data_IF_924030100859
#
_entry.id   IF_924030100859
#
_cell.length_a   1.000
_cell.length_b   1.000
_cell.length_c   1.000
_cell.angle_alpha   90.00
_cell.angle_beta   90.00
_cell.angle_gamma   90.00
#
_symmetry.space_group_name_H-M   'P 1'
#
loop_
_entity.id
_entity.type
_entity.pdbx_description
1 polymer ?
#
# COMPACT_ATOMS: atom_id res chain seq x y z
N UNK A 1 -64.59 24.65 18.61
CA UNK A 1 -63.08 24.75 18.24
C UNK A 1 -62.45 23.21 17.16
N UNK A 2 -62.76 23.74 16.22
CA UNK A 2 -61.73 22.58 15.23
C UNK A 2 -62.21 23.83 13.92
N UNK A 3 -61.01 24.56 13.68
CA UNK A 3 -60.32 24.67 12.87
C UNK A 3 -60.21 24.63 11.09
N UNK A 4 -60.11 25.55 10.53
CA UNK A 4 -60.26 25.92 9.09
C UNK A 4 -58.98 26.20 8.92
N UNK A 5 -58.82 25.54 7.51
CA UNK A 5 -57.14 25.30 6.77
C UNK A 5 -57.88 25.31 5.02
N UNK A 6 -57.71 26.16 4.56
CA UNK A 6 -57.21 26.64 3.36
C UNK A 6 -55.99 27.23 3.45
N UNK A 7 -55.19 26.33 2.40
CA UNK A 7 -53.70 26.97 1.69
C UNK A 7 -53.82 26.19 0.50
N UNK A 8 -53.51 26.89 -0.82
CA UNK A 8 -53.43 27.01 -1.83
C UNK A 8 -51.80 25.79 -2.03
N UNK A 9 -52.43 25.36 -4.08
CA UNK A 9 -50.83 24.76 -4.47
C UNK A 9 -50.27 25.96 -4.61
N UNK A 10 -49.08 25.47 -5.13
CA UNK A 10 -47.93 26.15 -6.09
C UNK A 10 -47.24 24.99 -6.70
N UNK A 11 -47.47 24.78 -8.10
CA UNK A 11 -46.60 23.67 -8.36
C UNK A 11 -45.61 24.34 -9.10
N UNK A 12 -44.33 24.13 -9.16
CA UNK A 12 -43.08 24.51 -9.73
C UNK A 12 -42.98 23.89 -11.10
N UNK A 13 -43.05 23.99 -12.02
CA UNK A 13 -42.50 23.41 -12.68
C UNK A 13 -41.19 25.01 -13.78
N UNK A 14 -40.47 23.89 -13.84
CA UNK A 14 -38.87 24.50 -14.20
C UNK A 14 -38.52 23.50 -15.36
N UNK A 15 -38.57 23.61 -16.73
CA UNK A 15 -38.22 23.40 -17.92
C UNK A 15 -36.94 22.55 -17.84
N UNK A 16 -36.42 21.46 -18.38
CA UNK A 16 -35.09 20.79 -18.69
C UNK A 16 -34.72 21.58 -20.29
N UNK A 17 -33.84 21.25 -21.25
CA UNK A 17 -32.73 21.14 -20.72
C UNK A 17 -31.41 21.76 -21.38
N UNK A 18 -30.21 21.24 -20.95
CA UNK A 18 -28.96 21.87 -21.54
C UNK A 18 -27.54 20.81 -21.50
N UNK A 19 -27.73 20.06 -22.71
CA UNK A 19 -26.33 19.20 -22.53
C UNK A 19 -24.94 19.68 -21.96
N UNK A 20 -24.06 19.01 -21.17
CA UNK A 20 -23.07 19.52 -20.97
C UNK A 20 -22.16 18.08 -20.19
N UNK A 21 -21.61 17.69 -21.09
CA UNK A 21 -20.64 16.77 -21.31
C UNK A 21 -20.23 15.44 -20.16
N UNK A 22 -20.17 14.43 -20.58
CA UNK A 22 -19.37 13.20 -20.18
C UNK A 22 -19.36 13.11 -18.95
N UNK A 23 -20.18 12.52 -18.14
CA UNK A 23 -19.54 11.74 -17.10
C UNK A 23 -18.53 10.26 -17.47
N UNK A 24 -17.52 10.74 -17.72
CA UNK A 24 -16.86 9.46 -17.02
C UNK A 24 -16.87 9.32 -15.86
N UNK A 25 -17.42 8.23 -15.67
CA UNK A 25 -17.71 7.64 -14.02
C UNK A 25 -16.88 6.48 -14.82
N UNK A 26 -15.77 6.85 -14.21
CA UNK A 26 -14.31 5.89 -13.88
C UNK A 26 -15.08 5.33 -12.57
N UNK A 27 -15.36 4.35 -12.56
CA UNK A 27 -15.57 3.26 -11.73
C UNK A 27 -14.33 2.86 -11.35
N UNK A 28 -13.47 3.51 -10.33
CA UNK A 28 -12.23 3.25 -9.40
C UNK A 28 -13.23 1.83 -8.81
N UNK A 29 -12.21 1.15 -9.36
CA UNK A 29 -12.38 -0.21 -8.79
C UNK A 29 -11.45 -0.47 -7.83
N UNK A 30 -12.15 -0.29 -6.66
CA UNK A 30 -11.16 -0.34 -5.14
C UNK A 30 -10.89 -1.79 -5.31
N UNK A 31 -9.54 -1.90 -5.83
CA UNK A 31 -8.30 -3.00 -5.08
C UNK A 31 -8.87 -3.43 -3.72
N UNK A 32 -10.54 -3.76 -3.56
CA UNK A 32 -10.14 -4.63 -2.36
C UNK A 32 -9.33 -6.19 -2.01
N UNK A 33 -8.11 -5.13 -1.67
CA UNK A 33 -6.63 -6.40 -1.51
C UNK A 33 -7.26 -7.20 -0.69
N UNK A 34 -8.35 -8.64 -0.77
CA UNK A 34 -8.35 -9.30 0.44
C UNK A 34 -6.94 -9.65 0.68
N UNK A 35 -6.62 -9.87 1.64
CA UNK A 35 -5.31 -10.04 2.06
C UNK A 35 -5.21 -11.56 2.83
N UNK A 36 -4.81 -12.41 1.79
CA UNK A 36 -4.83 -13.83 2.26
C UNK A 36 -4.22 -14.08 1.18
N UNK A 37 -2.62 -14.14 1.06
CA UNK A 37 -1.87 -14.22 -0.06
C UNK A 37 -0.71 -15.76 0.57
N UNK A 38 -0.94 -16.38 0.61
CA UNK A 38 0.21 -17.67 0.51
C UNK A 38 1.20 -17.44 0.02
N UNK A 39 2.37 -17.48 0.60
CA UNK A 39 3.86 -17.12 0.26
C UNK A 39 3.85 -17.32 -1.04
N UNK A 40 3.78 -18.08 -1.73
CA UNK A 40 3.83 -17.99 -3.40
C UNK A 40 3.24 -17.48 -4.04
N UNK A 41 2.50 -16.19 -3.40
CA UNK A 41 1.99 -15.08 -4.39
C UNK A 41 2.75 -13.90 -3.83
N UNK A 42 3.93 -13.61 -2.86
CA UNK A 42 4.23 -12.54 -2.09
C UNK A 42 5.67 -12.54 -3.14
N UNK A 43 6.25 -13.49 -3.49
CA UNK A 43 7.36 -12.64 -4.66
C UNK A 43 7.20 -12.39 -6.20
N UNK A 44 5.86 -12.98 -6.50
CA UNK A 44 5.40 -11.97 -7.31
C UNK A 44 4.64 -10.95 -7.31
N UNK A 45 3.72 -10.72 -6.17
CA UNK A 45 3.82 -8.87 -5.72
C UNK A 45 4.59 -8.15 -5.82
N UNK A 46 5.95 -8.76 -4.70
CA UNK A 46 7.57 -7.90 -4.88
C UNK A 46 7.60 -7.59 -5.99
N UNK A 47 7.78 -8.36 -7.20
CA UNK A 47 8.69 -8.20 -8.28
C UNK A 47 7.42 -7.76 -9.59
N UNK A 48 6.50 -7.50 -9.19
CA UNK A 48 5.41 -6.39 -10.03
C UNK A 48 5.39 -5.11 -9.63
N UNK A 49 5.50 -5.43 -8.29
CA UNK A 49 5.00 -3.93 -7.44
C UNK A 49 6.60 -2.80 -7.56
N UNK A 50 7.67 -3.56 -7.70
CA UNK A 50 8.91 -2.65 -8.02
C UNK A 50 9.16 -3.26 -9.28
N UNK A 51 8.67 -3.29 -10.58
CA UNK A 51 9.33 -3.79 -11.71
C UNK A 51 10.31 -2.56 -12.30
N UNK A 52 9.86 -1.62 -12.27
CA UNK A 52 10.52 -0.35 -12.33
C UNK A 52 11.67 0.33 -11.11
N UNK A 53 12.14 -0.96 -10.23
CA UNK A 53 13.13 -0.68 -9.28
C UNK A 53 13.21 -2.25 -8.50
N UNK A 54 13.92 -2.66 -9.99
CA UNK A 54 13.92 -4.84 -9.71
C UNK A 54 15.33 -4.78 -8.81
N UNK A 55 16.01 -3.92 -8.41
CA UNK A 55 17.10 -3.97 -6.79
C UNK A 55 15.95 -4.00 -5.55
N UNK A 56 14.85 -3.59 -5.07
CA UNK A 56 14.14 -3.40 -4.40
C UNK A 56 13.64 -5.15 -4.38
N UNK A 57 13.11 -5.69 -5.02
CA UNK A 57 12.90 -7.11 -5.11
C UNK A 57 13.83 -7.82 -4.70
N UNK A 58 14.69 -7.84 -5.02
CA UNK A 58 16.43 -8.61 -4.08
C UNK A 58 16.64 -7.83 -3.22
N UNK A 59 16.31 -6.56 -2.52
CA UNK A 59 16.54 -6.56 -1.32
C UNK A 59 15.09 -7.29 -0.59
N UNK A 60 13.88 -7.13 -0.80
CA UNK A 60 13.16 -8.03 -0.15
C UNK A 60 13.30 -9.58 -0.19
N UNK A 61 14.31 -10.34 -1.41
CA UNK A 61 14.56 -11.53 -0.82
C UNK A 61 15.45 -11.42 -0.04
N UNK A 62 16.22 -10.76 0.30
CA UNK A 62 17.55 -11.03 1.42
C UNK A 62 16.85 -10.76 2.59
N UNK A 63 15.54 -10.09 2.76
CA UNK A 63 15.10 -9.42 4.44
C UNK A 63 14.67 -10.45 4.65
N UNK A 64 13.46 -10.92 3.57
CA UNK A 64 12.89 -11.64 4.51
C UNK A 64 12.39 -13.31 3.48
N UNK A 65 12.65 -13.29 2.51
CA UNK A 65 12.89 -14.75 1.29
C UNK A 65 11.20 -14.65 0.82
N UNK A 66 10.91 -13.10 0.39
CA UNK A 66 9.77 -13.07 0.18
C UNK A 66 8.18 -13.43 0.71
N UNK A 67 9.01 -13.55 1.84
CA UNK A 67 7.44 -13.57 3.21
C UNK A 67 7.45 -12.07 4.00
N UNK A 68 5.88 -12.58 4.20
CA UNK A 68 5.03 -11.49 5.01
C UNK A 68 4.81 -11.63 6.50
N UNK A 69 3.91 -12.85 6.10
CA UNK A 69 3.50 -13.54 7.05
C UNK A 69 4.31 -14.78 7.36
N UNK A 70 3.93 -15.07 9.12
CA UNK A 70 4.03 -16.58 9.56
C UNK A 70 3.24 -17.57 8.58
N UNK A 71 3.17 -18.28 9.30
CA UNK A 71 2.23 -19.42 8.76
C UNK A 71 1.42 -19.63 9.75
N UNK A 72 1.17 -19.05 10.89
CA UNK A 72 -0.42 -18.80 11.92
C UNK A 72 -0.82 -16.84 11.67
N UNK A 73 -0.54 -16.68 10.27
CA UNK A 73 -0.92 -15.26 9.94
C UNK A 73 -0.64 -14.12 10.51
N UNK A 74 0.02 -14.41 11.21
CA UNK A 74 1.33 -12.94 11.94
C UNK A 74 2.05 -12.71 11.24
N UNK A 75 2.25 -11.03 11.60
CA UNK A 75 3.26 -10.18 10.37
C UNK A 75 4.38 -10.97 10.79
N UNK A 76 5.22 -11.25 9.60
CA UNK A 76 6.84 -11.64 10.43
C UNK A 76 7.74 -10.59 10.58
N UNK A 77 8.09 -10.77 11.63
CA UNK A 77 9.54 -10.24 12.27
C UNK A 77 10.62 -10.44 12.04
N UNK A 78 11.88 -9.35 12.61
CA UNK A 78 13.10 -9.71 12.27
C UNK A 78 13.43 -10.61 13.34
N UNK A 79 14.64 -11.13 13.47
CA UNK A 79 14.96 -12.59 14.38
C UNK A 79 15.74 -11.56 15.50
N UNK A 80 16.38 -10.49 14.92
CA UNK A 80 17.75 -10.31 15.84
C UNK A 80 16.59 -8.98 16.44
N UNK A 81 15.93 -7.69 15.34
CA UNK A 81 15.06 -6.98 16.34
C UNK A 81 13.96 -7.22 15.61
N UNK A 82 12.98 -7.31 16.72
CA UNK A 82 11.26 -7.76 16.49
C UNK A 82 10.51 -6.33 15.90
N UNK A 83 11.58 -5.17 16.16
CA UNK A 83 10.88 -4.06 15.11
C UNK A 83 11.11 -3.90 14.00
N UNK A 84 11.92 -5.05 12.96
CA UNK A 84 11.79 -5.08 11.63
C UNK A 84 10.74 -5.49 11.23
N UNK A 85 9.43 -5.65 10.29
CA UNK A 85 8.39 -5.47 10.13
C UNK A 85 8.49 -6.16 8.70
N UNK A 86 7.59 -7.13 8.01
CA UNK A 86 6.95 -7.95 7.16
C UNK A 86 8.20 -7.61 6.09
N UNK A 87 8.10 -7.85 4.49
CA UNK A 87 8.58 -8.01 3.45
C UNK A 87 10.17 -7.34 3.01
N UNK A 88 9.84 -5.98 3.68
CA UNK A 88 10.55 -5.08 3.54
C UNK A 88 11.55 -4.68 4.48
N UNK A 89 11.53 -5.89 5.83
CA UNK A 89 12.00 -5.70 7.26
C UNK A 89 11.89 -4.37 7.62
N UNK A 90 10.59 -3.20 7.67
CA UNK A 90 11.29 -1.57 7.94
C UNK A 90 10.95 -2.13 9.49
N UNK A 91 11.87 -0.66 10.08
CA UNK A 91 12.52 -1.02 11.21
C UNK A 91 10.73 -0.49 11.97
N UNK A 92 9.71 -0.95 12.63
CA UNK A 92 8.89 0.33 13.42
C UNK A 92 9.21 0.93 14.20
N UNK A 93 10.25 0.74 14.93
CA UNK A 93 10.55 1.77 15.96
C UNK A 93 11.24 3.30 15.54
N UNK A 94 11.68 3.35 14.17
CA UNK A 94 11.94 4.67 13.19
C UNK A 94 11.13 5.08 12.92
N UNK A 95 10.20 3.96 12.11
CA UNK A 95 9.88 4.25 10.72
C UNK A 95 8.05 4.75 11.29
N UNK A 96 7.74 4.05 12.11
CA UNK A 96 6.14 3.49 12.57
C UNK A 96 5.36 4.81 11.97
N UNK A 97 5.96 5.94 13.01
CA UNK A 97 5.52 7.47 13.47
C UNK A 97 5.71 8.33 12.08
N UNK A 98 6.12 8.25 11.18
CA UNK A 98 6.51 8.49 9.50
C UNK A 98 4.91 7.64 8.62
N UNK A 99 5.35 6.42 8.22
CA UNK A 99 4.50 6.01 7.99
C UNK A 99 2.67 6.10 8.29
N UNK A 100 2.49 6.33 9.80
CA UNK A 100 1.15 6.61 10.06
C UNK A 100 0.90 7.97 9.65
N UNK A 101 2.02 9.07 8.99
CA UNK A 101 1.50 10.36 9.16
C UNK A 101 1.35 10.67 7.76
N UNK A 102 1.87 9.37 6.77
CA UNK A 102 1.75 8.93 5.30
C UNK A 102 0.09 8.30 4.87
N UNK A 103 -0.66 7.86 5.94
CA UNK A 103 -1.80 6.80 5.95
C UNK A 103 -1.29 5.34 5.62
N UNK A 104 -0.37 5.20 5.72
CA UNK A 104 0.14 3.87 5.69
C UNK A 104 0.50 2.42 6.69
N UNK A 105 -0.28 1.98 6.62
CA UNK A 105 0.25 0.64 7.63
C UNK A 105 1.50 -0.43 7.18
N UNK A 106 2.55 -0.38 8.13
CA UNK A 106 3.22 -0.96 8.43
C UNK A 106 3.14 -2.66 8.36
N UNK A 107 2.34 -2.97 8.90
CA UNK A 107 1.77 -4.49 9.08
C UNK A 107 0.74 -4.85 7.68
N UNK A 108 0.64 -4.16 6.87
CA UNK A 108 -0.09 -4.72 5.45
C UNK A 108 0.76 -4.88 4.73
N UNK A 109 1.03 -5.76 3.42
CA UNK A 109 2.14 -5.99 2.31
C UNK A 109 2.01 -4.46 1.83
N UNK A 110 1.00 -3.97 1.21
CA UNK A 110 1.04 -3.20 -0.08
C UNK A 110 1.61 -1.60 1.10
N UNK A 111 1.18 -1.16 1.77
CA UNK A 111 1.82 0.16 2.76
C UNK A 111 3.15 -0.42 2.95
N UNK A 112 3.64 -1.33 3.81
CA UNK A 112 4.81 -1.97 3.76
C UNK A 112 6.03 -1.88 2.38
N UNK A 113 5.42 -2.17 1.40
CA UNK A 113 6.23 -1.82 0.25
C UNK A 113 6.20 -0.63 0.28
N UNK A 114 4.99 0.62 -0.19
CA UNK A 114 4.96 1.86 -0.46
C UNK A 114 5.97 2.19 0.66
N UNK A 115 6.00 2.01 1.56
CA UNK A 115 6.95 3.03 2.53
C UNK A 115 8.18 2.51 2.38
N UNK A 116 8.73 1.34 2.03
CA UNK A 116 10.08 1.04 1.38
C UNK A 116 9.97 1.64 -0.06
N UNK A 117 9.36 2.20 -0.91
CA UNK A 117 9.65 2.70 -1.74
C UNK A 117 9.96 3.94 -1.59
N UNK A 118 9.20 5.11 -0.41
CA UNK A 118 9.17 6.32 -0.43
C UNK A 118 10.90 6.46 0.48
N UNK A 119 11.44 5.42 1.28
CA UNK A 119 12.34 4.92 1.97
C UNK A 119 13.84 4.72 0.57
N UNK A 120 13.66 4.07 -0.66
CA UNK A 120 14.33 4.27 -1.77
C UNK A 120 14.61 5.58 -2.09
N UNK A 121 13.60 6.17 -2.72
CA UNK A 121 13.55 7.31 -3.52
C UNK A 121 14.28 9.00 -2.46
N UNK A 122 13.81 8.49 -1.53
CA UNK A 122 14.74 9.63 -0.59
C UNK A 122 16.32 9.28 -0.57
N UNK A 123 16.73 7.90 -0.23
CA UNK A 123 17.85 7.38 0.27
C UNK A 123 18.74 6.11 -0.30
N UNK A 124 17.70 5.82 -1.80
CA UNK A 124 18.64 4.50 -2.28
C UNK A 124 18.65 3.36 -1.35
N UNK A 125 19.44 2.49 -1.24
CA UNK A 125 19.00 1.45 -0.92
C UNK A 125 20.08 1.24 0.78
N UNK A 126 20.17 2.77 1.16
CA UNK A 126 21.44 2.81 2.36
C UNK A 126 20.06 2.01 3.97
N UNK A 127 18.85 1.90 3.72
CA UNK A 127 18.03 1.48 5.27
C UNK A 127 18.51 0.31 5.28
N UNK A 128 18.83 -0.89 4.02
CA UNK A 128 18.97 -2.33 3.98
C UNK A 128 20.16 -2.59 3.83
N UNK A 129 21.79 -1.44 4.51
CA UNK A 129 23.03 -1.63 4.06
C UNK A 129 23.89 -2.96 4.98
N UNK A 130 22.73 -3.82 5.82
CA UNK A 130 22.96 -4.76 6.74
C UNK A 130 22.92 -6.11 5.80
N UNK A 131 22.49 -5.82 4.99
CA UNK A 131 21.90 -7.27 4.01
C UNK A 131 22.45 -7.13 2.44
N UNK A 132 23.19 -6.05 2.43
CA UNK A 132 24.11 -5.79 1.07
C UNK A 132 24.97 -6.92 0.58
N UNK A 133 25.64 -7.74 1.46
CA UNK A 133 26.13 -8.73 0.93
C UNK A 133 25.33 -9.69 0.29
N UNK A 134 24.34 -10.05 0.28
CA UNK A 134 23.45 -10.61 -0.16
C UNK A 134 22.75 -9.98 -1.80
N UNK A 135 22.51 -8.78 -1.92
CA UNK A 135 21.98 -8.02 -3.09
C UNK A 135 23.53 -6.93 -3.44
N UNK A 136 24.21 -6.59 -2.92
CA UNK A 136 25.11 -6.15 -3.74
C UNK A 136 25.33 -6.11 -5.25
N UNK A 137 25.69 -7.15 -5.54
CA UNK A 137 26.10 -8.25 -6.53
C UNK A 137 24.93 -7.21 -8.05
N UNK A 138 23.68 -7.10 -7.64
CA UNK A 138 22.64 -6.93 -8.44
C UNK A 138 22.81 -5.89 -8.99
N UNK A 139 23.68 -4.84 -8.30
CA UNK A 139 24.28 -3.15 -8.53
C UNK A 139 25.46 -3.29 -9.44
N UNK A 140 25.89 -4.18 -9.12
CA UNK A 140 27.89 -4.61 -10.04
C UNK A 140 27.26 -5.28 -11.83
N UNK A 141 25.92 -5.85 -12.24
CA UNK A 141 25.54 -6.37 -13.19
C UNK A 141 25.00 -5.74 -14.21
N UNK A 142 25.24 -3.87 -14.28
CA UNK A 142 24.39 -2.92 -15.11
C UNK A 142 25.92 -2.30 -15.77
#
# INVERSE_FOLDING_TARGET
MILALLTASTASVVDLPETAHGHIAEESTVLVHEASGTNKNVEAIVREYFEDIPIMAEVARCESTFRHTLTDGSVLQGKVDPADTGVMQINKRYHEGAAIAMELDLDDLYDNMAYARYLYESQGVQPWSASMPCWGNTLAMR
#
